data_IF_375499759816
#
_entry.id   IF_375499759816
#
_cell.length_a   1.000
_cell.length_b   1.000
_cell.length_c   1.000
_cell.angle_alpha   90.00
_cell.angle_beta   90.00
_cell.angle_gamma   90.00
#
_symmetry.space_group_name_H-M   'P 1'
#
loop_
_entity.id
_entity.type
_entity.pdbx_description
1 polymer ?
#
# COMPACT_ATOMS: atom_id res chain seq x y z
N UNK A 1 -26.13 58.94 47.80
CA UNK A 1 -27.08 57.89 49.34
C UNK A 1 -26.23 56.66 48.67
N UNK A 2 -25.53 56.10 49.79
CA UNK A 2 -25.06 54.70 49.66
C UNK A 2 -23.90 54.29 48.79
N UNK A 3 -22.88 54.45 49.87
CA UNK A 3 -21.15 54.33 49.93
C UNK A 3 -20.78 52.94 49.26
N UNK A 4 -19.88 52.91 49.38
CA UNK A 4 -18.90 51.79 48.88
C UNK A 4 -17.98 52.05 49.56
N UNK A 5 -17.73 50.82 50.39
CA UNK A 5 -16.61 50.68 50.89
C UNK A 5 -15.44 49.86 50.68
N UNK A 6 -14.43 50.33 50.49
CA UNK A 6 -12.89 49.98 50.30
C UNK A 6 -12.54 48.55 51.29
N UNK A 7 -12.56 48.00 51.26
CA UNK A 7 -11.22 47.01 52.29
C UNK A 7 -10.34 47.03 51.62
N UNK A 8 -9.10 47.83 51.62
CA UNK A 8 -8.03 47.49 51.47
C UNK A 8 -7.29 46.04 52.28
N UNK A 9 -6.48 44.84 51.39
CA UNK A 9 -5.81 43.79 52.47
C UNK A 9 -4.32 43.77 52.13
N UNK A 10 -3.57 43.83 53.03
CA UNK A 10 -1.88 44.20 52.84
C UNK A 10 -1.73 42.68 52.60
N UNK A 11 -1.21 42.15 51.42
CA UNK A 11 -0.45 41.00 51.20
C UNK A 11 1.09 41.26 51.52
N UNK A 12 1.31 40.31 52.39
CA UNK A 12 2.86 40.01 52.75
C UNK A 12 3.91 39.05 51.57
N UNK A 13 4.77 40.25 51.13
CA UNK A 13 5.91 39.73 50.22
C UNK A 13 6.81 38.41 50.71
N UNK A 14 6.16 37.16 50.86
CA UNK A 14 7.18 36.57 51.15
C UNK A 14 8.29 35.97 49.79
N UNK A 15 9.34 36.52 49.63
CA UNK A 15 10.26 36.52 48.91
C UNK A 15 11.20 35.04 49.00
N UNK A 16 10.43 34.27 47.99
CA UNK A 16 11.22 32.66 48.36
C UNK A 16 11.78 32.74 47.07
N UNK A 17 13.29 32.47 47.62
CA UNK A 17 14.66 32.47 46.63
C UNK A 17 14.06 30.41 45.56
N UNK A 18 14.03 31.32 44.64
CA UNK A 18 13.73 29.98 43.37
C UNK A 18 15.04 29.85 43.38
N UNK A 19 15.27 28.74 43.64
CA UNK A 19 16.58 27.57 43.50
C UNK A 19 16.63 27.29 42.03
N UNK A 20 17.52 27.94 41.29
CA UNK A 20 17.62 27.73 39.83
C UNK A 20 18.14 26.30 39.44
N UNK A 21 17.01 25.14 39.04
CA UNK A 21 17.37 24.54 38.68
C UNK A 21 18.13 24.41 37.37
N UNK A 22 19.13 23.63 37.61
CA UNK A 22 20.17 23.40 35.91
C UNK A 22 19.03 22.46 35.87
N UNK A 23 18.69 21.86 34.43
CA UNK A 23 18.47 21.15 33.56
C UNK A 23 19.66 20.27 33.45
N UNK A 24 19.21 18.94 34.31
CA UNK A 24 20.35 17.73 33.94
C UNK A 24 19.90 17.29 32.58
N UNK A 25 21.50 17.89 31.88
CA UNK A 25 21.29 17.96 30.02
C UNK A 25 21.57 16.40 29.90
N UNK A 26 20.53 15.74 29.65
CA UNK A 26 20.10 14.44 29.12
C UNK A 26 20.88 15.05 27.80
N UNK A 27 21.78 15.05 26.92
CA UNK A 27 22.46 14.60 25.77
C UNK A 27 21.47 13.18 25.56
N UNK A 28 20.37 13.13 24.58
CA UNK A 28 19.75 12.60 24.14
C UNK A 28 20.33 12.08 23.33
N UNK A 29 21.00 10.89 23.08
CA UNK A 29 21.72 10.37 21.87
C UNK A 29 20.74 10.41 20.70
N UNK A 30 21.06 10.23 19.79
CA UNK A 30 20.43 10.43 18.36
C UNK A 30 19.82 8.78 18.09
N UNK A 31 19.07 8.95 17.96
CA UNK A 31 18.04 7.57 18.00
C UNK A 31 18.50 6.72 16.79
N UNK A 32 18.92 5.67 17.70
CA UNK A 32 19.13 4.85 16.79
C UNK A 32 18.40 3.60 16.00
N UNK A 33 18.09 4.39 14.92
CA UNK A 33 17.52 4.31 13.97
C UNK A 33 17.41 2.25 13.26
N UNK A 34 18.51 2.33 13.02
CA UNK A 34 18.99 0.91 12.75
C UNK A 34 18.17 -0.25 14.30
N UNK A 35 18.84 0.34 15.15
CA UNK A 35 18.08 -0.70 16.39
C UNK A 35 16.39 -1.09 16.36
N UNK A 36 16.03 0.08 16.51
CA UNK A 36 13.98 0.46 16.33
C UNK A 36 13.87 -0.11 14.63
N UNK A 37 14.56 -0.02 14.19
CA UNK A 37 14.05 -0.77 12.32
C UNK A 37 14.07 -2.31 12.76
N UNK A 38 14.88 -2.92 13.36
CA UNK A 38 15.30 -4.30 13.89
C UNK A 38 14.39 -4.74 14.97
N UNK A 39 13.88 -4.10 16.10
CA UNK A 39 12.75 -4.16 16.71
C UNK A 39 11.61 -4.56 16.24
N UNK A 40 11.37 -3.03 15.14
CA UNK A 40 10.27 -2.84 14.42
C UNK A 40 9.73 -4.34 13.38
N UNK A 41 10.92 -5.06 12.73
CA UNK A 41 10.65 -6.29 11.86
C UNK A 41 10.60 -7.59 12.75
N UNK A 42 11.13 -7.21 13.79
CA UNK A 42 10.45 -8.41 14.99
C UNK A 42 9.13 -8.91 15.76
N UNK A 43 9.29 -7.73 15.37
CA UNK A 43 7.09 -7.37 16.45
C UNK A 43 6.47 -6.59 15.47
N UNK A 44 6.40 -6.60 14.76
CA UNK A 44 5.36 -5.99 14.32
C UNK A 44 4.36 -7.02 13.53
N UNK A 45 3.20 -6.96 13.44
CA UNK A 45 2.37 -7.95 13.20
C UNK A 45 2.45 -8.00 11.80
N UNK A 46 2.56 -9.44 11.02
CA UNK A 46 2.58 -9.90 9.64
C UNK A 46 1.34 -9.83 9.05
N UNK A 47 -0.12 -9.07 8.90
CA UNK A 47 -1.16 -9.77 8.46
C UNK A 47 -1.04 -9.43 7.27
N UNK A 48 -0.52 -8.32 6.18
CA UNK A 48 -0.92 -8.52 4.84
C UNK A 48 -0.85 -9.96 4.26
N UNK A 49 -1.67 -10.05 3.85
CA UNK A 49 -2.08 -11.04 2.78
C UNK A 49 -1.92 -11.20 1.44
N UNK A 50 -1.61 -11.45 0.78
CA UNK A 50 -2.02 -11.53 -1.10
C UNK A 50 -2.39 -12.68 -1.69
N UNK A 51 -3.40 -12.33 -2.44
CA UNK A 51 -4.86 -13.32 -2.97
C UNK A 51 -5.14 -12.59 -4.04
N UNK A 52 -5.26 -13.68 -5.46
CA UNK A 52 -5.99 -13.43 -6.62
C UNK A 52 -7.03 -14.79 -7.01
N UNK A 53 -7.71 -14.65 -7.60
CA UNK A 53 -8.69 -15.75 -8.79
C UNK A 53 -7.66 -16.35 -9.72
N UNK A 54 -7.78 -17.08 -10.09
CA UNK A 54 -7.15 -17.48 -11.63
C UNK A 54 -8.15 -17.70 -12.60
N UNK A 55 -8.25 -18.23 -14.03
CA UNK A 55 -9.07 -18.22 -15.05
C UNK A 55 -10.08 -19.07 -14.37
N UNK A 56 -9.73 -20.00 -13.71
CA UNK A 56 -11.12 -21.10 -13.02
C UNK A 56 -11.54 -21.11 -11.80
N UNK A 57 -11.59 -19.58 -11.92
CA UNK A 57 -12.12 -19.22 -10.35
C UNK A 57 -12.10 -19.79 -8.84
N UNK A 58 -10.17 -20.22 -9.35
CA UNK A 58 -9.82 -21.13 -7.78
C UNK A 58 -9.11 -19.70 -6.84
N UNK A 59 -9.68 -19.64 -6.15
CA UNK A 59 -8.79 -18.58 -5.30
C UNK A 59 -7.59 -18.89 -4.34
N UNK A 60 -6.57 -17.85 -4.68
CA UNK A 60 -5.00 -18.20 -4.56
C UNK A 60 -4.92 -17.43 -2.82
N UNK A 61 -3.86 -18.01 -2.14
CA UNK A 61 -4.06 -16.88 -0.93
C UNK A 61 -2.39 -17.40 -0.61
N UNK A 62 -1.96 -15.99 -0.43
CA UNK A 62 -0.19 -15.96 0.16
C UNK A 62 -0.33 -15.64 1.25
N UNK A 63 0.52 -16.16 2.54
CA UNK A 63 0.51 -15.30 3.59
C UNK A 63 1.92 -15.41 4.43
N UNK A 64 2.72 -14.40 5.24
CA UNK A 64 3.38 -15.32 5.78
C UNK A 64 3.32 -15.36 7.08
N UNK A 65 4.41 -16.94 7.40
CA UNK A 65 4.33 -17.32 8.09
C UNK A 65 5.54 -17.79 8.82
N UNK A 66 5.72 -17.05 10.06
CA UNK A 66 7.70 -16.80 10.79
C UNK A 66 8.18 -15.74 9.39
N UNK A 67 9.32 -16.58 9.08
CA UNK A 67 9.77 -16.20 8.11
C UNK A 67 9.97 -16.86 6.29
N UNK A 68 8.53 -17.18 6.51
CA UNK A 68 8.09 -18.28 5.36
C UNK A 68 6.73 -17.73 4.07
N UNK A 69 7.19 -17.64 3.08
CA UNK A 69 5.90 -17.38 2.55
C UNK A 69 5.66 -18.80 2.13
N UNK A 70 3.90 -18.80 2.12
CA UNK A 70 3.01 -20.03 2.29
C UNK A 70 1.97 -19.30 1.16
N UNK A 71 1.55 -20.93 0.22
CA UNK A 71 0.53 -20.51 -0.59
C UNK A 71 -0.21 -21.53 -0.62
N UNK A 72 -1.46 -21.20 -0.83
CA UNK A 72 -2.70 -22.32 -0.30
C UNK A 72 -3.78 -21.91 -1.82
N UNK A 73 -4.46 -23.04 -1.90
CA UNK A 73 -5.35 -22.18 -3.09
C UNK A 73 -7.17 -22.72 -1.91
N UNK A 74 -8.29 -22.20 -2.80
CA UNK A 74 -9.45 -22.65 -2.53
C UNK A 74 -10.55 -23.10 -3.86
N UNK A 75 -11.66 -23.88 -4.13
CA UNK A 75 -11.90 -24.00 -5.21
C UNK A 75 -13.68 -23.38 -5.05
N UNK A 76 -13.97 -23.21 -3.35
CA UNK A 76 -15.37 -23.03 -2.97
C UNK A 76 -15.27 -21.10 -2.35
N UNK A 77 -14.77 -20.44 -3.19
CA UNK A 77 -14.10 -19.06 -2.67
C UNK A 77 -13.69 -18.63 -1.22
N UNK A 78 -13.17 -19.72 -0.48
CA UNK A 78 -12.09 -19.55 0.47
C UNK A 78 -12.65 -20.33 1.84
N UNK A 79 -13.76 -20.87 1.32
CA UNK A 79 -14.81 -22.05 2.72
C UNK A 79 -13.38 -22.85 3.30
N UNK A 80 -13.30 -23.76 2.13
CA UNK A 80 -11.85 -24.68 2.59
C UNK A 80 -10.46 -24.17 2.11
N UNK A 81 -9.23 -24.38 2.18
CA UNK A 81 -8.17 -24.29 1.80
C UNK A 81 -7.49 -25.64 1.40
N UNK A 82 -6.63 -25.62 0.73
CA UNK A 82 -5.46 -26.74 0.68
C UNK A 82 -4.58 -26.23 1.52
N UNK A 83 -3.61 -27.74 1.77
CA UNK A 83 -2.95 -27.75 2.62
C UNK A 83 -1.55 -26.69 1.82
N UNK A 84 -1.06 -26.02 2.72
CA UNK A 84 -0.04 -24.72 2.34
C UNK A 84 1.57 -25.25 1.60
N UNK A 85 1.66 -24.23 0.35
CA UNK A 85 3.19 -25.04 -0.01
C UNK A 85 3.99 -24.05 0.78
N UNK A 86 4.78 -24.11 0.82
CA UNK A 86 6.19 -22.95 1.50
C UNK A 86 7.09 -22.64 0.02
N UNK A 87 7.23 -21.37 0.26
CA UNK A 87 7.82 -20.98 -1.17
C UNK A 87 9.05 -20.91 -1.30
N UNK A 88 9.59 -19.86 -0.44
CA UNK A 88 11.44 -19.70 0.30
C UNK A 88 11.56 -20.41 1.23
N UNK A 89 12.27 -21.80 0.90
CA UNK A 89 12.92 -22.71 1.46
C UNK A 89 13.67 -22.52 2.42
N UNK A 90 14.88 -21.50 2.23
CA UNK A 90 15.48 -20.61 3.31
C UNK A 90 14.55 -19.69 3.74
N UNK A 91 14.54 -19.71 5.39
CA UNK A 91 13.92 -18.45 6.02
C UNK A 91 14.35 -17.02 5.95
N UNK A 92 13.72 -16.52 5.48
CA UNK A 92 14.38 -14.63 5.72
C UNK A 92 12.82 -13.96 5.87
N UNK A 93 13.47 -12.69 6.59
CA UNK A 93 12.18 -11.26 6.70
C UNK A 93 11.38 -11.25 5.79
N UNK A 94 10.35 -11.20 5.32
CA UNK A 94 9.03 -10.81 4.94
C UNK A 94 8.24 -9.43 5.13
N UNK A 95 8.47 -8.14 4.36
CA UNK A 95 7.52 -7.19 4.64
C UNK A 95 6.29 -7.73 4.44
N UNK A 96 5.29 -7.75 5.62
CA UNK A 96 3.86 -8.05 5.03
C UNK A 96 2.60 -7.15 6.00
N UNK A 97 2.45 -5.84 5.72
CA UNK A 97 1.99 -4.87 5.95
C UNK A 97 1.10 -3.67 5.18
N UNK A 98 -0.23 -3.39 5.07
CA UNK A 98 -1.04 -2.79 4.60
C UNK A 98 -0.32 -1.89 2.86
N UNK A 99 1.16 -1.35 3.31
CA UNK A 99 1.50 -0.77 2.27
C UNK A 99 3.10 -1.83 1.60
N UNK A 100 3.19 -2.21 2.23
CA UNK A 100 4.09 -3.53 2.10
C UNK A 100 4.25 -4.98 1.71
N UNK A 101 2.69 -5.18 1.15
CA UNK A 101 2.28 -6.44 0.78
C UNK A 101 2.96 -7.53 -0.17
N UNK A 102 3.19 -9.22 0.27
CA UNK A 102 3.67 -9.39 -1.11
C UNK A 102 2.50 -9.41 -1.70
N UNK A 103 2.91 -10.17 -2.92
CA UNK A 103 2.09 -10.04 -4.30
C UNK A 103 2.00 -11.46 -4.90
N UNK A 104 0.57 -11.95 -5.32
CA UNK A 104 0.17 -13.04 -6.21
C UNK A 104 -0.50 -12.84 -7.26
N UNK A 105 0.17 -13.46 -8.47
CA UNK A 105 -0.51 -13.91 -9.74
C UNK A 105 -0.71 -15.34 -10.00
N UNK A 106 -1.37 -15.16 -11.20
CA UNK A 106 -1.73 -16.92 -11.65
C UNK A 106 -2.29 -16.44 -12.96
N UNK A 107 -0.85 -17.35 -14.00
CA UNK A 107 -1.63 -17.51 -15.48
C UNK A 107 -1.23 -18.39 -15.78
N UNK A 108 -2.25 -19.31 -16.39
CA UNK A 108 -2.27 -20.55 -17.04
C UNK A 108 -2.16 -21.43 -15.92
N UNK A 109 -0.91 -22.40 -15.64
CA UNK A 109 -0.25 -22.87 -14.35
C UNK A 109 0.65 -22.59 -13.75
N UNK A 110 0.91 -21.48 -14.22
CA UNK A 110 2.07 -20.33 -13.43
C UNK A 110 1.48 -19.93 -12.15
N UNK A 111 2.11 -20.07 -11.29
CA UNK A 111 1.95 -19.11 -10.01
C UNK A 111 2.84 -18.20 -9.70
N UNK A 112 2.91 -17.24 -9.65
CA UNK A 112 4.14 -16.14 -9.22
C UNK A 112 3.88 -15.30 -8.07
N UNK A 113 4.98 -15.30 -6.98
CA UNK A 113 4.53 -14.58 -6.26
C UNK A 113 6.00 -13.34 -5.94
N UNK A 114 6.05 -12.22 -5.44
CA UNK A 114 6.82 -11.65 -5.13
C UNK A 114 6.86 -10.23 -4.06
N UNK A 115 7.73 -10.20 -3.15
CA UNK A 115 7.91 -9.67 -1.90
C UNK A 115 8.96 -8.41 -1.40
N UNK A 116 9.18 -7.90 -0.88
CA UNK A 116 10.15 -7.32 0.04
C UNK A 116 10.84 -8.19 1.48
N UNK A 117 11.80 -8.08 0.61
CA UNK A 117 12.66 -8.85 1.84
C UNK A 117 13.41 -7.48 2.89
N UNK A 118 13.37 -7.28 4.10
CA UNK A 118 14.02 -6.36 4.73
C UNK A 118 15.07 -6.68 5.16
N UNK A 119 16.20 -5.73 4.96
CA UNK A 119 17.72 -6.08 5.48
C UNK A 119 17.85 -5.20 6.78
N UNK A 120 18.81 -5.65 7.48
CA UNK A 120 19.56 -5.41 8.83
C UNK A 120 19.31 -3.90 8.75
N UNK A 121 19.58 -3.16 7.90
CA UNK A 121 20.03 -1.42 7.41
C UNK A 121 18.65 -1.05 7.89
N UNK A 122 18.04 0.37 8.38
CA UNK A 122 17.19 0.78 8.42
C UNK A 122 16.72 1.23 7.33
N UNK A 123 15.30 0.74 6.61
CA UNK A 123 14.46 0.84 5.53
C UNK A 123 15.05 0.43 3.95
N UNK A 124 16.02 -1.04 4.46
CA UNK A 124 16.97 -1.19 3.50
C UNK A 124 16.18 -2.48 2.99
N UNK A 125 16.44 -2.94 1.47
CA UNK A 125 15.57 -4.00 1.08
C UNK A 125 16.07 -4.91 0.10
N UNK A 126 15.62 -5.75 -0.48
CA UNK A 126 15.25 -6.91 -1.74
C UNK A 126 14.13 -6.56 -1.88
N UNK A 127 14.12 -7.13 -3.66
CA UNK A 127 12.29 -7.26 -3.99
C UNK A 127 12.97 -8.86 -4.59
N UNK A 128 12.00 -9.78 -3.85
CA UNK A 128 12.01 -11.14 -4.01
C UNK A 128 11.06 -11.58 -4.85
N UNK A 129 11.41 -12.53 -5.71
CA UNK A 129 10.37 -13.06 -6.60
C UNK A 129 10.75 -14.89 -6.70
N UNK A 130 9.29 -15.39 -6.77
CA UNK A 130 9.36 -16.86 -7.11
C UNK A 130 8.50 -17.20 -8.18
N UNK A 131 8.75 -18.18 -8.67
CA UNK A 131 7.49 -18.78 -9.69
C UNK A 131 7.06 -20.46 -9.38
N UNK A 132 6.09 -20.59 -9.97
CA UNK A 132 5.68 -22.19 -10.02
C UNK A 132 5.45 -22.14 -11.15
N UNK A 133 5.73 -23.46 -11.91
CA UNK A 133 5.60 -23.48 -13.60
C UNK A 133 4.84 -25.72 -13.23
N UNK A 134 3.89 -25.09 -11.86
CA UNK A 134 3.48 -26.88 -12.03
C UNK A 134 2.09 -26.72 -11.09
N UNK A 135 1.47 -25.71 -11.18
CA UNK A 135 0.07 -25.40 -10.66
C UNK A 135 0.03 -24.62 -8.89
N UNK A 136 1.23 -24.80 -8.75
CA UNK A 136 1.97 -24.16 -7.04
C UNK A 136 2.35 -25.35 -6.40
N UNK A 137 2.47 -26.30 -7.00
CA UNK A 137 2.29 -27.90 -6.79
C UNK A 137 4.36 -27.76 -5.46
N UNK A 138 5.32 -26.64 -6.68
CA UNK A 138 6.76 -26.53 -5.99
C UNK A 138 7.11 -25.08 -6.68
N UNK A 139 8.25 -24.46 -5.94
CA UNK A 139 8.79 -23.14 -6.47
C UNK A 139 10.09 -23.73 -6.77
N UNK A 140 10.23 -22.36 -7.59
CA UNK A 140 11.65 -21.93 -8.06
C UNK A 140 12.18 -21.54 -6.75
N UNK A 141 13.84 -21.62 -6.52
CA UNK A 141 14.30 -20.39 -5.80
C UNK A 141 14.25 -19.00 -5.84
N UNK A 142 14.13 -18.47 -4.62
CA UNK A 142 13.42 -17.40 -5.16
C UNK A 142 15.04 -16.54 -5.77
N UNK A 143 14.53 -15.71 -7.06
CA UNK A 143 15.59 -14.57 -7.36
C UNK A 143 15.37 -13.18 -6.52
N UNK A 144 16.48 -12.21 -6.42
CA UNK A 144 16.67 -10.63 -6.28
C UNK A 144 16.21 -9.93 -7.49
N UNK A 145 15.48 -9.66 -7.86
CA UNK A 145 15.00 -8.68 -9.06
C UNK A 145 15.67 -7.27 -9.25
N UNK A 146 15.89 -6.54 -8.06
CA UNK A 146 16.71 -5.35 -7.84
C UNK A 146 18.17 -5.75 -8.62
N UNK A 147 18.84 -5.16 -9.88
CA UNK A 147 20.15 -5.14 -9.96
C UNK A 147 21.58 -4.57 -9.60
N UNK A 148 21.28 -3.64 -8.73
CA UNK A 148 21.70 -3.11 -7.32
C UNK A 148 21.71 -3.71 -6.18
N UNK A 149 22.62 -4.25 -5.54
CA UNK A 149 22.73 -4.97 -4.55
C UNK A 149 22.95 -4.38 -3.36
N UNK A 150 22.95 -3.19 -3.24
CA UNK A 150 23.38 -2.11 -2.37
C UNK A 150 22.40 -2.46 -1.08
N UNK A 151 22.60 -1.99 0.10
CA UNK A 151 21.82 -2.31 1.66
C UNK A 151 21.17 -0.89 1.24
N UNK A 152 20.30 -0.57 0.64
CA UNK A 152 19.61 0.55 0.59
C UNK A 152 18.11 0.09 0.18
N UNK A 153 17.28 1.09 0.21
CA UNK A 153 15.61 0.84 0.02
C UNK A 153 15.38 0.26 -1.45
N UNK A 154 15.21 -1.12 -1.32
CA UNK A 154 14.14 -1.22 -2.75
C UNK A 154 13.26 -2.31 -1.94
N UNK A 155 11.71 -1.30 -2.04
CA UNK A 155 10.80 -1.79 -1.35
C UNK A 155 9.54 -1.73 -2.01
N UNK A 156 8.67 -1.69 -1.63
CA UNK A 156 7.18 -1.57 -2.05
C UNK A 156 7.05 -2.55 -3.65
N UNK A 157 7.01 -3.52 -3.06
CA UNK A 157 6.79 -4.55 -4.72
C UNK A 157 5.46 -4.40 -5.17
N UNK A 158 5.06 -3.94 -6.68
CA UNK A 158 4.35 -4.27 -7.13
C UNK A 158 4.28 -5.74 -8.22
N UNK A 159 3.58 -6.32 -8.92
CA UNK A 159 3.46 -7.30 -9.36
C UNK A 159 1.94 -7.36 -10.44
N UNK A 160 2.90 -7.54 -12.03
CA UNK A 160 1.64 -7.67 -12.73
C UNK A 160 2.42 -9.17 -13.36
N UNK A 161 1.54 -10.01 -13.69
CA UNK A 161 1.61 -10.87 -14.70
C UNK A 161 0.38 -10.96 -15.89
N UNK A 162 0.61 -11.51 -16.90
CA UNK A 162 -0.61 -11.56 -18.10
C UNK A 162 0.14 -12.29 -19.22
N UNK A 163 -0.04 -12.84 -20.34
CA UNK A 163 0.09 -13.47 -21.32
C UNK A 163 1.44 -12.45 -21.71
N UNK A 164 1.25 -11.73 -21.26
CA UNK A 164 3.21 -10.62 -21.83
C UNK A 164 3.85 -10.81 -20.86
N UNK A 165 3.60 -11.67 -20.11
CA UNK A 165 4.79 -12.10 -18.67
C UNK A 165 4.56 -11.42 -17.85
N UNK A 166 5.90 -11.16 -16.74
CA UNK A 166 5.72 -10.55 -15.49
C UNK A 166 6.59 -8.91 -15.47
N UNK A 167 5.73 -8.04 -14.73
CA UNK A 167 6.27 -6.90 -14.79
C UNK A 167 6.45 -6.91 -13.34
N UNK A 168 7.97 -6.42 -12.69
CA UNK A 168 8.00 -5.73 -11.32
C UNK A 168 7.96 -4.30 -11.72
N UNK A 169 7.47 -3.57 -9.93
CA UNK A 169 7.77 -2.39 -10.20
C UNK A 169 7.93 -2.15 -8.44
N UNK A 170 8.88 -1.09 -8.09
CA UNK A 170 9.29 -1.19 -6.72
C UNK A 170 9.73 0.37 -6.79
N UNK A 171 10.03 0.82 -5.19
CA UNK A 171 10.69 2.17 -4.87
C UNK A 171 12.18 1.78 -4.68
N UNK A 172 12.78 2.12 -5.34
CA UNK A 172 14.66 2.49 -5.55
C UNK A 172 15.36 3.53 -4.42
N UNK A 173 16.58 3.18 -4.08
CA UNK A 173 17.04 4.80 -3.76
C UNK A 173 18.01 4.85 -4.07
N UNK A 174 18.82 4.03 -5.43
CA UNK A 174 19.86 4.04 -5.40
C UNK A 174 20.60 5.39 -6.93
N UNK A 175 19.08 6.20 -6.71
CA UNK A 175 19.43 7.32 -7.23
C UNK A 175 19.97 8.70 -6.62
N UNK A 176 19.42 8.62 -5.29
CA UNK A 176 19.48 9.16 -4.09
C UNK A 176 20.64 8.96 -3.11
N UNK A 177 20.95 7.67 -3.54
CA UNK A 177 22.29 7.49 -2.39
C UNK A 177 23.31 8.44 -2.76
N UNK A 178 23.61 9.44 -1.86
CA UNK A 178 24.98 10.19 -1.73
C UNK A 178 24.52 11.32 -2.75
N UNK A 179 23.35 11.43 -2.48
CA UNK A 179 22.48 13.12 -3.82
C UNK A 179 21.99 13.74 -2.88
N UNK A 180 22.30 14.73 -1.67
CA UNK A 180 21.45 15.22 -1.04
C UNK A 180 20.10 16.52 -1.88
N UNK A 181 20.85 16.43 -3.07
CA UNK A 181 19.75 17.23 -3.64
C UNK A 181 18.14 16.97 -4.15
N UNK A 182 18.49 15.46 -4.48
CA UNK A 182 17.43 14.26 -4.65
C UNK A 182 16.28 14.17 -3.88
N UNK A 183 14.88 14.19 -4.72
CA UNK A 183 14.27 14.62 -3.55
C UNK A 183 13.45 13.10 -3.70
N UNK A 184 13.09 12.44 -2.19
CA UNK A 184 12.29 10.82 -2.71
C UNK A 184 13.09 9.75 -2.95
N UNK A 185 12.71 8.80 -3.82
CA UNK A 185 13.28 7.51 -4.45
C UNK A 185 12.94 7.54 -6.28
N UNK A 186 13.31 6.71 -6.99
CA UNK A 186 12.77 6.42 -7.84
C UNK A 186 12.04 5.12 -8.21
N UNK A 187 11.13 5.15 -8.87
CA UNK A 187 10.76 4.21 -9.14
C UNK A 187 11.09 3.16 -10.59
N UNK A 188 11.91 1.88 -10.22
CA UNK A 188 11.80 1.53 -11.15
C UNK A 188 11.31 0.16 -11.41
N UNK A 189 11.49 -0.55 -12.81
CA UNK A 189 10.83 -1.87 -13.18
C UNK A 189 11.67 -3.09 -13.52
N UNK A 190 11.17 -4.03 -13.63
CA UNK A 190 12.29 -5.35 -14.44
C UNK A 190 10.93 -6.09 -15.23
N UNK A 191 10.96 -6.81 -16.14
CA UNK A 191 10.83 -7.66 -17.18
C UNK A 191 11.20 -8.70 -17.33
N UNK A 192 9.89 -9.86 -17.44
CA UNK A 192 10.30 -11.11 -17.15
C UNK A 192 9.35 -11.57 -18.88
N UNK A 193 10.39 -12.12 -19.47
CA UNK A 193 9.02 -12.50 -20.78
C UNK A 193 9.36 -14.26 -21.28
N UNK A 194 9.94 -15.06 -20.14
CA UNK A 194 10.12 -16.52 -20.30
C UNK A 194 9.70 -16.94 -18.98
N UNK A 195 8.54 -16.36 -18.45
CA UNK A 195 7.44 -17.44 -17.25
C UNK A 195 8.10 -17.02 -16.14
N UNK A 196 9.04 -15.80 -15.91
CA UNK A 196 9.94 -15.49 -14.60
C UNK A 196 11.23 -16.59 -14.46
N UNK A 197 11.47 -16.91 -14.86
CA UNK A 197 12.83 -17.70 -15.31
C UNK A 197 13.87 -16.52 -15.00
N UNK A 198 14.38 -15.74 -15.64
CA UNK A 198 14.89 -14.31 -15.53
C UNK A 198 14.22 -12.78 -15.74
N UNK A 199 14.44 -12.10 -15.45
CA UNK A 199 14.12 -10.75 -15.86
C UNK A 199 15.15 -10.08 -16.64
N UNK A 200 14.69 -8.94 -17.37
CA UNK A 200 15.81 -8.08 -18.39
C UNK A 200 16.33 -7.11 -16.86
N UNK A 201 17.51 -6.32 -17.46
CA UNK A 201 17.97 -5.09 -16.36
C UNK A 201 16.62 -4.28 -16.00
N UNK A 202 16.76 -3.62 -14.75
CA UNK A 202 16.22 -2.22 -14.25
C UNK A 202 16.16 -1.60 -15.09
N UNK A 203 15.21 -0.82 -14.93
CA UNK A 203 14.70 0.22 -15.80
C UNK A 203 14.06 1.16 -14.83
N UNK A 204 14.55 2.41 -14.79
CA UNK A 204 13.67 3.67 -14.10
C UNK A 204 12.44 4.10 -14.97
N UNK A 205 11.63 3.89 -14.12
CA UNK A 205 10.42 4.43 -14.65
C UNK A 205 9.84 5.86 -14.22
N UNK A 206 10.64 6.44 -13.24
CA UNK A 206 10.28 7.88 -12.69
C UNK A 206 11.37 8.46 -11.90
N UNK A 207 11.77 9.22 -11.60
CA UNK A 207 12.34 10.38 -10.03
C UNK A 207 11.31 10.44 -9.33
N UNK A 208 11.98 10.73 -7.95
CA UNK A 208 11.15 11.87 -7.16
C UNK A 208 9.73 11.17 -6.66
N UNK A 209 9.72 10.06 -6.58
CA UNK A 209 8.40 9.10 -5.44
C UNK A 209 8.40 9.10 -4.37
N UNK A 210 7.62 8.88 -3.49
CA UNK A 210 7.21 9.36 -2.20
C UNK A 210 8.26 7.77 -1.81
N UNK A 211 9.12 8.04 -0.66
CA UNK A 211 9.86 6.73 -0.43
C UNK A 211 9.18 5.41 0.08
N UNK A 212 7.48 5.70 0.69
CA UNK A 212 6.75 4.91 1.95
C UNK A 212 5.59 4.59 1.34
N UNK A 213 5.20 4.61 0.09
CA UNK A 213 3.48 4.40 -0.45
C UNK A 213 3.90 3.12 -1.33
N UNK A 214 3.03 2.18 -1.23
CA UNK A 214 2.35 1.43 -2.12
C UNK A 214 2.61 2.15 -3.62
N UNK A 215 2.74 0.82 -4.75
CA UNK A 215 2.19 1.26 -6.18
C UNK A 215 0.91 0.36 -6.53
N UNK A 216 0.25 1.46 -7.07
CA UNK A 216 -0.64 0.56 -7.59
C UNK A 216 0.28 0.32 -8.98
N UNK A 217 -0.25 -1.43 -9.68
CA UNK A 217 -0.18 -1.65 -10.73
C UNK A 217 -1.13 -2.23 -11.87
N UNK A 218 -1.41 -1.95 -12.37
CA UNK A 218 -3.20 -2.87 -13.26
C UNK A 218 -2.15 -3.00 -14.91
N UNK A 219 -3.17 -4.16 -15.64
CA UNK A 219 -2.95 -3.83 -17.07
C UNK A 219 -3.88 -3.01 -18.21
N UNK A 220 -3.31 -1.97 -18.40
CA UNK A 220 -3.90 -0.73 -19.38
C UNK A 220 -5.05 -2.02 -20.35
N UNK A 221 -5.79 -2.05 -21.10
CA UNK A 221 -6.51 -2.76 -22.20
C UNK A 221 -6.00 -3.54 -23.56
N UNK A 222 -4.69 -2.92 -23.53
CA UNK A 222 -3.99 -3.56 -24.27
C UNK A 222 -3.10 -4.56 -23.86
N UNK A 223 -2.89 -5.03 -22.38
CA UNK A 223 -2.20 -5.62 -21.79
C UNK A 223 -1.08 -4.90 -21.08
N UNK A 224 -0.81 -3.58 -21.43
CA UNK A 224 0.74 -2.78 -21.37
C UNK A 224 0.47 -2.43 -19.33
N UNK A 225 1.48 -2.76 -19.41
CA UNK A 225 1.23 -2.12 -17.63
C UNK A 225 1.56 -0.83 -17.64
N UNK A 226 0.41 -0.27 -16.33
CA UNK A 226 0.55 0.66 -15.89
C UNK A 226 0.54 1.05 -14.57
N UNK A 227 1.28 2.07 -14.23
CA UNK A 227 2.10 2.55 -12.51
C UNK A 227 1.22 3.85 -12.20
N UNK A 228 0.65 3.70 -10.91
CA UNK A 228 0.00 5.14 -10.05
C UNK A 228 0.72 5.17 -8.81
N UNK A 229 1.28 6.08 -8.61
CA UNK A 229 2.08 6.25 -6.88
C UNK A 229 2.21 7.58 -6.62
N UNK A 230 2.54 7.72 -5.40
CA UNK A 230 2.55 9.33 -5.26
C UNK A 230 4.03 10.03 -5.43
N UNK A 231 4.16 10.57 -6.65
CA UNK A 231 5.19 11.75 -6.67
C UNK A 231 5.27 12.90 -6.12
N UNK A 232 6.41 13.34 -6.00
CA UNK A 232 7.05 14.55 -5.22
C UNK A 232 7.32 15.82 -6.61
N UNK A 233 6.25 16.46 -6.77
CA UNK A 233 6.49 16.88 -7.79
C UNK A 233 6.98 18.95 -7.29
N UNK A 234 7.33 19.14 -7.94
CA UNK A 234 7.79 20.82 -7.65
C UNK A 234 9.08 20.77 -6.82
N UNK A 235 8.46 21.80 -5.70
CA UNK A 235 9.48 21.17 -4.66
C UNK A 235 9.37 20.48 -3.54
N UNK A 236 8.02 20.31 -3.29
CA UNK A 236 7.40 19.18 -2.29
C UNK A 236 6.08 18.84 -2.13
N UNK A 237 5.26 19.01 -3.32
CA UNK A 237 4.21 18.65 -3.54
C UNK A 237 4.01 17.46 -3.74
N UNK A 238 3.46 16.45 -2.86
CA UNK A 238 3.00 14.59 -3.13
C UNK A 238 1.99 14.46 -3.19
N UNK A 239 1.28 14.27 -4.90
CA UNK A 239 0.65 14.37 -5.47
C UNK A 239 0.43 13.04 -6.41
N UNK A 240 -0.78 12.32 -6.92
CA UNK A 240 -0.21 10.81 -7.56
C UNK A 240 0.03 11.61 -9.03
N UNK A 241 0.92 10.60 -9.27
CA UNK A 241 1.11 10.22 -10.90
C UNK A 241 0.91 9.16 -11.28
N UNK A 242 0.71 9.00 -12.86
CA UNK A 242 -0.27 7.44 -13.38
C UNK A 242 0.93 7.62 -15.02
N UNK A 243 1.11 6.26 -15.26
CA UNK A 243 2.27 6.25 -16.41
C UNK A 243 1.66 4.81 -16.80
N UNK A 244 2.34 4.75 -18.24
CA UNK A 244 1.87 3.41 -18.71
C UNK A 244 3.80 3.72 -19.04
N UNK A 245 4.16 1.94 -18.73
CA UNK A 245 5.30 1.40 -18.90
C UNK A 245 6.15 1.98 -20.39
N UNK A 246 6.94 2.95 -20.44
CA UNK A 246 7.15 3.67 -21.95
C UNK A 246 7.03 4.20 -22.03
N UNK A 247 5.81 5.22 -21.43
CA UNK A 247 5.55 6.49 -21.91
C UNK A 247 6.14 7.57 -20.47
N UNK A 248 5.50 8.78 -20.82
CA UNK A 248 5.83 9.99 -19.99
C UNK A 248 4.47 9.78 -18.97
N UNK A 249 4.66 10.22 -17.63
CA UNK A 249 4.17 10.31 -16.51
C UNK A 249 3.13 11.45 -17.09
N UNK A 250 2.00 11.31 -16.39
CA UNK A 250 0.88 11.89 -16.21
C UNK A 250 0.31 12.59 -14.72
N UNK A 251 0.19 13.43 -14.24
CA UNK A 251 0.14 13.99 -12.75
C UNK A 251 -1.62 13.60 -12.56
N UNK A 252 -2.03 12.48 -11.85
CA UNK A 252 -3.62 12.16 -12.20
C UNK A 252 -4.31 12.80 -11.06
N UNK A 253 -3.50 13.26 -9.69
CA UNK A 253 -4.03 14.21 -8.49
C UNK A 253 -3.46 15.60 -8.61
N UNK A 254 -4.16 16.85 -8.71
CA UNK A 254 -3.54 18.02 -8.33
C UNK A 254 -3.86 18.94 -7.09
N UNK A 255 -3.80 18.07 -5.56
CA UNK A 255 -4.32 18.38 -4.17
C UNK A 255 -3.33 19.26 -3.96
N UNK A 256 -2.29 19.85 -4.06
CA UNK A 256 -1.15 20.16 -4.13
C UNK A 256 -0.64 20.35 -2.31
N UNK A 257 -0.34 18.92 -1.86
CA UNK A 257 -0.09 18.32 -0.42
C UNK A 257 1.15 18.57 -0.38
N UNK A 258 1.71 20.02 -0.11
CA UNK A 258 3.04 19.77 0.89
C UNK A 258 3.02 19.19 2.07
N UNK A 259 4.08 18.45 1.88
CA UNK A 259 4.50 17.97 3.53
C UNK A 259 5.84 16.94 3.29
N UNK A 260 6.81 17.41 4.41
CA UNK A 260 7.92 16.67 4.31
C UNK A 260 7.86 15.79 5.64
N UNK A 261 7.07 14.42 5.24
CA UNK A 261 6.93 13.36 6.04
C UNK A 261 6.34 12.35 5.20
N UNK A 262 6.63 11.24 5.48
CA UNK A 262 6.33 9.41 4.91
C UNK A 262 4.51 9.68 5.47
N UNK A 263 3.95 9.90 4.93
CA UNK A 263 2.42 9.69 4.95
C UNK A 263 1.71 8.58 4.78
N UNK A 264 2.51 7.54 4.68
CA UNK A 264 2.16 6.25 4.47
C UNK A 264 0.63 5.75 3.81
N UNK A 265 0.78 6.89 2.93
CA UNK A 265 -0.97 6.31 2.06
C UNK A 265 -0.73 5.99 0.58
N UNK A 266 -0.55 4.82 0.29
CA UNK A 266 -0.59 4.32 -1.39
C UNK A 266 -1.69 4.85 -1.82
N UNK A 267 -1.72 4.82 -3.36
CA UNK A 267 -3.46 5.22 -3.55
C UNK A 267 -3.43 3.86 -4.42
N UNK A 268 -4.45 3.75 -5.34
CA UNK A 268 -5.14 2.11 -5.65
C UNK A 268 -5.98 2.64 -7.24
N UNK A 269 -5.17 2.10 -8.01
CA UNK A 269 -5.92 1.62 -9.38
C UNK A 269 -6.14 0.41 -10.28
N UNK A 270 -7.84 0.72 -10.49
CA UNK A 270 -8.14 -0.25 -11.37
C UNK A 270 -8.04 0.26 -12.83
N UNK A 271 -8.59 -0.72 -13.72
CA UNK A 271 -9.06 -0.41 -15.14
C UNK A 271 -10.03 -1.20 -15.58
N UNK A 272 -11.01 -0.35 -16.56
CA UNK A 272 -12.13 -1.14 -16.47
C UNK A 272 -12.31 -1.68 -17.71
N UNK A 273 -13.04 -2.93 -17.97
CA UNK A 273 -13.25 -3.24 -19.84
C UNK A 273 -13.08 -2.53 -20.88
N UNK A 274 -13.38 -1.08 -20.88
CA UNK A 274 -13.54 -0.24 -21.69
C UNK A 274 -12.19 0.48 -21.47
N UNK A 275 -11.26 0.26 -20.75
CA UNK A 275 -10.00 1.54 -20.43
C UNK A 275 -10.14 2.51 -19.64
N UNK A 276 -10.99 2.86 -19.01
CA UNK A 276 -11.26 3.63 -18.03
C UNK A 276 -10.38 3.61 -16.52
N UNK A 277 -9.83 4.26 -16.23
CA UNK A 277 -8.77 4.19 -15.50
C UNK A 277 -9.58 4.59 -14.22
N UNK A 278 -9.63 3.85 -12.64
CA UNK A 278 -10.21 4.10 -11.74
C UNK A 278 -8.74 4.46 -10.77
N UNK A 279 -9.01 5.84 -10.11
CA UNK A 279 -7.75 5.82 -9.63
C UNK A 279 -8.48 6.39 -7.73
N UNK A 280 -8.05 5.62 -6.57
CA UNK A 280 -8.11 6.50 -5.42
C UNK A 280 -7.06 6.45 -4.28
N UNK A 281 -7.04 7.85 -4.04
CA UNK A 281 -6.07 8.04 -2.90
C UNK A 281 -6.29 9.01 -1.75
N UNK A 282 -5.51 9.18 -0.88
CA UNK A 282 -5.30 10.02 0.10
C UNK A 282 -4.63 11.09 0.72
N UNK A 283 -5.41 12.25 0.48
CA UNK A 283 -4.60 13.72 0.71
C UNK A 283 -4.94 14.61 2.06
N UNK A 284 -3.90 15.22 2.50
CA UNK A 284 -3.89 15.94 3.66
C UNK A 284 -3.75 17.54 3.48
N UNK A 285 -4.06 17.68 2.23
CA UNK A 285 -3.91 19.09 1.44
C UNK A 285 -5.42 19.76 2.49
N UNK A 286 -4.69 20.77 2.50
CA UNK A 286 -5.72 21.57 3.91
C UNK A 286 -6.88 22.11 2.95
N UNK A 287 -7.08 22.25 1.37
CA UNK A 287 -8.60 22.71 1.02
C UNK A 287 -9.37 21.59 1.05
N UNK A 288 -8.91 20.08 0.82
CA UNK A 288 -9.74 19.05 0.86
C UNK A 288 -8.71 17.89 1.72
N UNK A 289 -8.33 17.74 2.59
CA UNK A 289 -8.44 16.30 2.95
C UNK A 289 -9.31 15.17 3.16
N UNK A 290 -8.84 13.84 3.52
CA UNK A 290 -8.94 12.75 2.96
C UNK A 290 -9.29 11.60 1.58
N UNK A 291 -9.90 10.91 2.00
CA UNK A 291 -9.96 10.02 0.53
C UNK A 291 -10.55 10.68 -0.56
N UNK A 292 -9.85 10.19 -1.82
CA UNK A 292 -10.47 10.93 -3.02
C UNK A 292 -10.53 9.77 -4.18
N UNK A 293 -11.65 9.84 -5.26
CA UNK A 293 -11.52 8.66 -6.60
C UNK A 293 -11.95 9.59 -7.36
N UNK A 294 -11.46 9.06 -8.50
CA UNK A 294 -11.28 10.00 -10.12
C UNK A 294 -11.28 8.66 -11.18
N UNK A 295 -12.21 8.91 -12.41
CA UNK A 295 -12.17 8.57 -13.14
C UNK A 295 -11.01 8.82 -14.13
N UNK A 296 -10.36 8.25 -14.77
CA UNK A 296 -9.53 9.57 -16.36
C UNK A 296 -9.39 8.04 -17.27
N UNK A 297 -10.27 9.17 -18.36
CA UNK A 297 -10.47 8.30 -19.86
C UNK A 297 -9.63 8.95 -20.65
N UNK A 298 -8.57 8.47 -21.38
CA UNK A 298 -7.42 8.99 -21.85
C UNK A 298 -6.84 10.42 -21.24
N UNK A 299 -7.37 11.76 -21.72
CA UNK A 299 -6.59 12.44 -21.26
C UNK A 299 -8.09 13.59 -20.22
N UNK A 300 -9.14 12.91 -20.17
CA UNK A 300 -10.40 13.29 -19.41
C UNK A 300 -10.06 13.07 -18.14
N UNK A 301 -10.18 13.72 -16.82
CA UNK A 301 -10.13 13.54 -15.92
C UNK A 301 -11.86 13.89 -15.09
N UNK A 302 -12.15 13.11 -14.59
CA UNK A 302 -13.46 13.79 -13.96
C UNK A 302 -13.25 14.51 -12.47
N UNK A 303 -14.37 15.21 -12.06
CA UNK A 303 -14.06 15.80 -11.19
C UNK A 303 -13.56 14.60 -9.71
N UNK A 304 -12.82 14.53 -8.62
CA UNK A 304 -12.44 14.23 -7.78
C UNK A 304 -14.06 13.87 -6.87
N UNK A 305 -14.32 12.64 -6.07
CA UNK A 305 -15.05 12.45 -5.18
C UNK A 305 -14.23 12.41 -4.23
N UNK A 306 -14.68 12.93 -2.70
CA UNK A 306 -14.62 12.90 -1.54
C UNK A 306 -15.58 11.68 -1.27
N UNK A 307 -14.87 11.34 0.22
CA UNK A 307 -15.48 10.03 0.69
C UNK A 307 -14.71 9.49 1.61
N UNK A 308 -14.95 8.90 2.63
CA UNK A 308 -14.79 7.89 4.07
C UNK A 308 -14.77 9.46 4.98
N UNK A 309 -14.98 8.97 6.59
CA UNK A 309 -15.13 10.22 7.41
C UNK A 309 -13.78 10.16 8.03
N UNK A 310 -13.06 11.37 8.24
CA UNK A 310 -12.11 11.57 8.63
C UNK A 310 -11.87 11.65 10.13
N UNK A 311 -12.74 12.08 10.74
CA UNK A 311 -13.39 11.98 12.14
C UNK A 311 -12.70 10.38 12.44
N UNK A 312 -13.38 9.59 11.98
CA UNK A 312 -12.86 7.83 12.21
C UNK A 312 -11.36 7.51 10.83
N UNK A 313 -10.68 8.55 11.23
CA UNK A 313 -9.28 8.11 10.23
C UNK A 313 -9.23 7.46 9.31
N UNK A 314 -10.56 7.51 8.17
CA UNK A 314 -10.52 7.23 7.07
C UNK A 314 -8.93 7.03 6.41
N UNK A 315 -8.45 5.99 5.66
CA UNK A 315 -7.48 5.88 4.66
C UNK A 315 -7.06 4.54 4.23
N UNK A 316 -5.89 4.27 3.46
CA UNK A 316 -5.65 3.15 2.70
C UNK A 316 -7.15 2.27 2.10
N UNK A 317 -7.40 3.27 0.80
CA UNK A 317 -8.26 2.95 -0.07
C UNK A 317 -8.24 1.74 -0.95
N UNK A 318 -9.07 1.17 -1.69
CA UNK A 318 -8.51 0.18 -2.33
C UNK A 318 -9.97 0.41 -3.85
N UNK A 319 -9.55 -0.04 -4.73
CA UNK A 319 -10.67 0.69 -5.74
C UNK A 319 -10.34 -1.02 -6.55
N UNK A 320 -11.68 -1.12 -7.30
CA UNK A 320 -11.65 -2.52 -8.11
C UNK A 320 -13.09 -2.44 -9.36
N UNK A 321 -13.22 -2.95 -9.94
CA UNK A 321 -14.47 -3.10 -11.27
C UNK A 321 -14.68 -4.16 -11.68
N UNK A 322 -15.59 -4.38 -12.06
CA UNK A 322 -16.15 -5.92 -12.40
C UNK A 322 -17.89 -5.34 -13.82
N UNK A 323 -17.24 -5.58 -14.61
CA UNK A 323 -18.39 -4.75 -15.74
C UNK A 323 -18.43 -3.40 -15.55
N UNK A 324 -19.63 -3.16 -15.35
CA UNK A 324 -19.97 -1.66 -14.88
C UNK A 324 -19.69 -0.90 -13.37
N UNK A 325 -19.87 -1.81 -12.64
CA UNK A 325 -19.52 -2.22 -11.17
C UNK A 325 -18.19 -1.91 -11.05
N UNK A 326 -18.36 -0.64 -10.09
CA UNK A 326 -16.97 -0.29 -8.87
C UNK A 326 -17.54 -0.19 -7.48
N UNK A 327 -16.27 -0.94 -7.20
CA UNK A 327 -16.13 -0.80 -5.46
C UNK A 327 -15.15 0.05 -4.76
N UNK A 328 -15.27 1.02 -4.05
CA UNK A 328 -14.75 1.41 -3.45
C UNK A 328 -14.45 1.27 -2.04
N UNK A 329 -13.52 0.82 -1.27
CA UNK A 329 -13.14 0.24 -0.10
C UNK A 329 -12.12 0.80 0.92
N UNK A 330 -12.27 1.24 1.70
CA UNK A 330 -11.73 2.03 3.00
C UNK A 330 -11.45 1.22 4.30
N UNK A 331 -10.44 1.70 4.70
CA UNK A 331 -10.63 1.26 6.59
C UNK A 331 -10.33 2.51 6.97
N UNK A 332 -11.46 2.47 8.86
CA UNK A 332 -11.52 3.27 8.99
C UNK A 332 -10.75 2.89 10.51
N UNK A 333 -10.77 3.99 11.58
CA UNK A 333 -10.34 3.79 13.52
C UNK A 333 -11.36 4.85 13.96
N UNK A 334 -11.83 4.47 14.84
CA UNK A 334 -13.04 5.26 15.92
C UNK A 334 -12.43 5.74 17.34
N UNK A 335 -10.85 5.14 17.13
CA UNK A 335 -10.48 5.04 18.55
C UNK A 335 -10.56 3.57 19.51
N UNK A 336 -11.57 2.63 18.64
CA UNK A 336 -11.76 1.42 19.30
C UNK A 336 -12.05 0.51 18.46
N UNK A 337 -11.96 0.23 17.37
CA UNK A 337 -12.41 -0.88 16.21
C UNK A 337 -12.00 0.29 15.38
N UNK A 338 -11.14 -0.90 13.80
CA UNK A 338 -11.09 -1.41 12.70
C UNK A 338 -12.01 -1.45 12.28
N UNK A 339 -12.60 -1.07 11.04
CA UNK A 339 -13.79 -0.90 10.45
C UNK A 339 -13.44 -1.04 9.07
N UNK A 340 -14.15 -1.96 7.92
CA UNK A 340 -13.68 -1.88 6.75
C UNK A 340 -15.42 -1.10 6.03
N UNK A 341 -15.26 0.03 5.27
CA UNK A 341 -16.60 0.72 4.51
C UNK A 341 -16.57 0.42 3.17
N UNK A 342 -17.32 0.35 2.51
CA UNK A 342 -17.69 0.57 1.39
C UNK A 342 -18.51 1.59 0.56
N UNK A 343 -18.49 1.97 -0.68
CA UNK A 343 -19.04 2.75 -1.63
C UNK A 343 -19.21 1.90 -3.03
N UNK A 344 -20.24 1.45 -3.99
CA UNK A 344 -20.73 0.93 -4.52
C UNK A 344 -21.27 1.91 -5.60
N UNK A 345 -20.52 1.56 -7.43
CA UNK A 345 -21.57 1.98 -7.98
C UNK A 345 -21.69 1.25 -9.38
N UNK A 346 -22.99 1.47 -9.77
CA UNK A 346 -23.58 0.13 -10.87
C UNK A 346 -22.80 0.81 -12.35
N UNK A 347 -22.30 2.36 -12.01
CA UNK A 347 -22.90 2.67 -13.45
C UNK A 347 -21.30 3.72 -13.93
N UNK A 348 -20.07 2.46 -13.85
CA UNK A 348 -18.89 3.63 -13.78
C UNK A 348 -18.21 4.39 -12.76
N UNK A 349 -19.26 4.88 -11.91
CA UNK A 349 -18.75 5.94 -11.33
C UNK A 349 -19.15 7.07 -11.33
N UNK A 350 -21.05 7.43 -12.37
CA UNK A 350 -21.29 8.36 -11.96
C UNK A 350 -22.39 9.18 -10.70
N UNK A 351 -22.91 7.25 -10.09
CA UNK A 351 -23.62 7.25 -8.65
C UNK A 351 -23.25 6.86 -8.11
N UNK A 352 -23.26 6.66 -6.79
CA UNK A 352 -22.59 6.16 -5.55
C UNK A 352 -23.99 5.82 -4.79
N UNK A 353 -23.22 4.19 -4.08
CA UNK A 353 -24.26 4.20 -2.84
C UNK A 353 -24.02 5.13 -1.44
N UNK A 354 -24.87 4.76 -0.63
CA UNK A 354 -24.46 5.53 0.64
C UNK A 354 -23.35 3.86 1.58
N UNK A 355 -22.49 4.49 2.46
CA UNK A 355 -21.39 3.87 2.99
C UNK A 355 -21.69 2.66 3.24
N UNK A 356 -21.63 1.62 3.46
CA UNK A 356 -22.17 0.53 4.06
C UNK A 356 -20.92 -0.13 4.68
N UNK A 357 -20.44 -0.18 6.26
CA UNK A 357 -19.96 -1.19 6.80
C UNK A 357 -20.00 -2.87 6.62
N UNK A 358 -18.50 -3.38 6.20
CA UNK A 358 -18.40 -4.65 5.58
C UNK A 358 -18.00 -5.70 6.96
N UNK A 359 -17.19 -5.47 7.43
CA UNK A 359 -16.45 -6.26 8.78
C UNK A 359 -15.62 -4.97 9.85
N UNK A 360 -15.58 -5.02 10.67
CA UNK A 360 -14.39 -5.03 11.91
C UNK A 360 -14.08 -5.57 12.92
N UNK A 361 -12.96 -5.39 13.59
CA UNK A 361 -12.29 -5.81 15.02
C UNK A 361 -11.52 -4.95 15.40
N UNK A 362 -11.67 -5.32 16.98
CA UNK A 362 -11.08 -4.54 18.07
C UNK A 362 -9.54 -4.24 17.83
N UNK A 363 -9.39 -5.77 17.29
CA UNK A 363 -7.23 -5.62 17.19
C UNK A 363 -6.75 -4.83 16.40
N UNK A 364 -5.93 -5.20 15.92
CA UNK A 364 -4.83 -5.11 14.67
C UNK A 364 -5.31 -6.06 13.18
N UNK A 365 -5.26 -5.06 12.28
CA UNK A 365 -5.80 -5.31 10.78
C UNK A 365 -4.53 -5.11 10.15
N UNK A 366 -5.16 -5.52 8.97
CA UNK A 366 -4.45 -5.65 7.85
C UNK A 366 -4.95 -4.10 6.89
N UNK A 367 -4.51 -3.45 6.25
CA UNK A 367 -5.82 -2.67 4.94
C UNK A 367 -6.29 -3.69 4.06
N UNK A 368 -7.57 -3.56 3.79
CA UNK A 368 -8.47 -3.78 2.48
C UNK A 368 -7.59 -4.20 1.28
N UNK A 369 -7.67 -5.32 0.88
CA UNK A 369 -7.32 -6.05 -0.48
C UNK A 369 -8.71 -5.93 -1.60
N UNK A 370 -8.51 -5.43 -2.48
CA UNK A 370 -9.54 -6.25 -3.87
C UNK A 370 -9.18 -6.66 -4.68
N UNK A 371 -9.75 -7.59 -4.47
CA UNK A 371 -9.53 -8.82 -6.06
C UNK A 371 -10.51 -9.26 -6.87
N UNK A 372 -10.47 -9.16 -8.37
CA UNK A 372 -11.71 -9.74 -8.99
C UNK A 372 -11.65 -11.19 -9.19
N UNK A 373 -12.62 -11.94 -9.54
CA UNK A 373 -12.40 -13.24 -10.00
C UNK A 373 -14.36 -13.30 -9.39
N UNK A 374 -14.57 -14.76 -10.52
CA UNK A 374 -15.99 -15.33 -10.62
C UNK A 374 -16.98 -14.32 -11.36
N UNK A 375 -16.93 -13.54 -11.95
CA UNK A 375 -17.74 -12.21 -12.08
C UNK A 375 -17.67 -11.37 -11.14
N UNK A 376 -16.78 -11.15 -9.98
CA UNK A 376 -17.91 -10.04 -8.70
C UNK A 376 -15.97 -9.25 -8.45
N UNK A 377 -16.42 -8.60 -7.74
CA UNK A 377 -15.44 -8.04 -6.71
C UNK A 377 -15.59 -8.76 -4.97
N UNK A 378 -14.19 -8.69 -4.78
CA UNK A 378 -13.77 -9.98 -3.27
C UNK A 378 -13.20 -9.10 -2.60
N UNK A 379 -13.73 -8.32 -1.44
CA UNK A 379 -12.85 -7.96 -0.34
C UNK A 379 -12.22 -9.18 0.68
N UNK A 380 -10.95 -8.59 0.41
CA UNK A 380 -9.71 -9.98 1.40
C UNK A 380 -9.43 -8.70 2.17
N UNK A 381 -9.90 -9.41 4.14
CA UNK A 381 -9.09 -8.94 4.89
C UNK A 381 -8.93 -9.78 6.08
N UNK A 382 -7.74 -9.80 6.36
CA UNK A 382 -6.75 -10.43 7.43
C UNK A 382 -6.65 -9.46 8.76
N UNK A 383 -7.34 -10.08 10.01
CA UNK A 383 -7.31 -9.65 11.62
C UNK A 383 -6.77 -10.46 12.51
N UNK A 384 -6.06 -9.93 13.54
CA UNK A 384 -5.48 -10.68 14.33
C UNK A 384 -6.30 -11.58 15.50
N UNK A 385 -7.59 -11.05 15.38
CA UNK A 385 -8.44 -11.74 16.34
C UNK A 385 -9.49 -12.60 15.58
N UNK A 386 -9.79 -12.30 14.23
CA UNK A 386 -10.72 -12.58 13.83
C UNK A 386 -9.91 -13.39 12.28
N UNK A 387 -9.04 -13.23 12.29
CA UNK A 387 -8.43 -13.64 11.30
C UNK A 387 -8.78 -13.23 9.70
N UNK A 388 -8.85 -14.33 8.63
CA UNK A 388 -9.11 -14.09 7.45
C UNK A 388 -10.86 -13.55 7.25
N UNK A 389 -11.27 -12.58 6.49
CA UNK A 389 -12.20 -12.70 5.99
C UNK A 389 -12.19 -12.89 4.34
N UNK A 390 -13.22 -13.20 3.96
CA UNK A 390 -13.45 -13.18 2.74
C UNK A 390 -14.52 -12.73 2.29
N UNK A 391 -15.09 -11.51 1.78
CA UNK A 391 -16.85 -10.84 1.15
C UNK A 391 -16.58 -10.91 -0.14
N UNK A 392 -17.71 -11.40 -0.90
CA UNK A 392 -18.03 -10.68 -2.29
C UNK A 392 -18.96 -9.86 -2.26
N UNK A 393 -18.97 -8.93 -3.14
CA UNK A 393 -19.05 -7.34 -2.96
C UNK A 393 -20.39 -7.25 -4.44
N UNK A 394 -21.14 -6.21 -4.43
CA UNK A 394 -21.66 -5.80 -5.47
C UNK A 394 -22.59 -6.85 -5.73
N UNK A 395 -23.84 -7.49 -4.29
CA UNK A 395 -24.98 -7.72 -4.57
C UNK A 395 -26.20 -6.99 -3.98
#
# INVERSE_FOLDING_TARGET
MVGAIVTLLAGCLIATRAAAHEPAGHAAGKPDFSRMWQERLESAPRLAVAATFDANGRLWLARTVGKQLQVSHSDDAGQHFSPAVTVNREPELISADGEARPAIAVVDQRVYLSWTQPLPQAFAGHIRFAASADGGATFAEPLTINDNRQAITHRFNAMLANEHGVTMAWIDKRDGDGQPAYRGAAIYTAQSTDGGRSFAANRKLADHSCECCRIGLAADRDGTPLAFWRHIFGRNERDFAIARLGEPLQRASTDGWAIDACPHHGGSLAVDEQGGRHIAWFTGAAKSPGLHYRRIDGERMSVPLSFGDLDAQAGHPAVATAGSGIDLVWREFDGRENRIVAIHSADRGQTWSKPMRLAATAGAADDPLLINGRGAIWLIWNTADNGLKIVRLGT
#
